data_IF_620943430782
#
_entry.id   IF_620943430782
#
_cell.length_a   1.000
_cell.length_b   1.000
_cell.length_c   1.000
_cell.angle_alpha   90.00
_cell.angle_beta   90.00
_cell.angle_gamma   90.00
#
_symmetry.space_group_name_H-M   'P 1'
#
loop_
_entity.id
_entity.type
_entity.pdbx_description
1 polymer ?
#
# COMPACT_ATOMS: atom_id res chain seq x y z
N UNK A 1 23.04 -13.69 4.28
CA UNK A 1 22.57 -13.03 5.46
C UNK A 1 21.63 -13.60 6.78
N UNK A 2 21.66 -13.31 7.78
CA UNK A 2 20.60 -13.63 8.88
C UNK A 2 19.10 -12.58 8.42
N UNK A 3 18.16 -13.25 8.86
CA UNK A 3 16.92 -12.43 9.10
C UNK A 3 17.50 -11.70 10.44
N UNK A 4 16.89 -10.25 10.23
CA UNK A 4 17.24 -9.16 11.05
C UNK A 4 16.66 -9.84 12.75
N UNK A 5 17.93 -9.70 14.01
CA UNK A 5 17.15 -10.04 14.85
C UNK A 5 16.31 -9.15 15.88
N UNK A 6 15.26 -10.16 16.14
CA UNK A 6 14.29 -8.73 16.46
C UNK A 6 14.47 -8.68 18.02
N UNK A 7 14.19 -7.27 18.23
CA UNK A 7 14.66 -6.99 19.65
C UNK A 7 13.66 -6.25 20.40
N UNK A 8 12.48 -6.53 20.05
CA UNK A 8 11.06 -6.52 20.77
C UNK A 8 10.91 -7.83 21.77
N UNK A 9 10.87 -7.07 23.03
CA UNK A 9 10.66 -8.15 24.06
C UNK A 9 9.33 -8.83 23.93
N UNK A 10 9.70 -10.01 24.70
CA UNK A 10 8.10 -10.66 24.55
C UNK A 10 6.91 -10.57 25.27
N UNK A 11 7.17 -9.48 26.15
CA UNK A 11 5.59 -8.81 26.59
C UNK A 11 5.33 -8.21 25.53
N UNK A 12 6.03 -7.46 24.58
CA UNK A 12 5.40 -6.72 23.11
C UNK A 12 4.99 -7.65 22.52
N UNK A 13 5.75 -8.83 22.13
CA UNK A 13 5.99 -9.64 20.68
C UNK A 13 4.71 -10.47 20.43
N UNK A 14 4.11 -11.27 21.84
CA UNK A 14 3.63 -11.74 22.10
C UNK A 14 2.60 -11.38 22.44
N UNK A 15 2.34 -9.72 22.37
CA UNK A 15 1.24 -9.15 22.95
C UNK A 15 -0.31 -9.89 21.60
N UNK A 16 -1.63 -9.88 22.09
CA UNK A 16 -2.76 -9.38 21.89
C UNK A 16 -3.04 -8.02 21.00
N UNK A 17 -4.00 -8.40 19.92
CA UNK A 17 -4.20 -7.32 18.72
C UNK A 17 -5.04 -6.67 19.46
N UNK A 18 -5.78 -6.95 20.63
CA UNK A 18 -6.41 -5.38 21.62
C UNK A 18 -5.79 -4.99 22.41
N UNK A 19 -4.80 -5.99 22.77
CA UNK A 19 -3.59 -5.24 23.41
C UNK A 19 -2.71 -3.91 22.76
N UNK A 20 -2.47 -3.87 21.57
CA UNK A 20 -1.78 -3.17 21.00
C UNK A 20 -2.27 -2.30 20.50
N UNK A 21 -4.00 -2.44 20.20
CA UNK A 21 -4.52 -0.95 19.63
C UNK A 21 -4.46 0.00 21.42
N UNK A 22 -4.24 -0.38 22.25
CA UNK A 22 -4.35 0.50 23.58
C UNK A 22 -3.33 1.68 23.19
N UNK A 23 -1.87 0.75 22.69
CA UNK A 23 -0.57 1.73 22.52
C UNK A 23 -0.77 2.74 21.66
N UNK A 24 -1.43 4.21 21.73
CA UNK A 24 -1.70 5.13 20.70
C UNK A 24 -0.53 5.72 20.59
N UNK A 25 -0.03 6.86 19.79
CA UNK A 25 0.72 7.55 19.45
C UNK A 25 0.41 9.43 20.60
N UNK A 26 0.60 10.12 21.32
CA UNK A 26 0.48 10.81 22.02
C UNK A 26 0.20 12.28 20.61
N UNK A 27 -0.34 12.54 20.01
CA UNK A 27 -0.86 13.21 18.73
C UNK A 27 -0.50 14.69 19.26
N UNK A 28 -0.11 15.29 20.97
CA UNK A 28 0.36 16.47 21.11
C UNK A 28 2.57 16.20 20.56
N UNK A 29 3.01 15.24 20.70
CA UNK A 29 4.11 14.97 20.36
C UNK A 29 4.57 14.96 19.25
N UNK A 30 3.55 14.71 18.13
CA UNK A 30 3.77 15.17 16.85
C UNK A 30 5.04 15.62 16.31
N UNK A 31 5.67 14.97 15.64
CA UNK A 31 7.09 15.65 15.15
C UNK A 31 6.87 16.97 14.03
N UNK A 32 7.50 17.80 14.45
CA UNK A 32 7.55 19.31 13.96
C UNK A 32 5.87 19.86 14.05
N UNK A 33 4.96 19.55 15.46
CA UNK A 33 4.25 20.31 15.69
C UNK A 33 4.49 21.46 16.60
N UNK A 34 5.66 22.43 16.72
CA UNK A 34 6.79 23.09 16.87
C UNK A 34 6.93 24.44 16.03
N UNK A 35 6.77 23.68 14.73
CA UNK A 35 7.87 24.15 13.23
C UNK A 35 6.47 24.11 12.70
N UNK A 36 6.91 26.06 11.87
CA UNK A 36 5.65 26.43 10.52
C UNK A 36 5.65 25.43 9.37
N UNK A 37 5.31 24.15 9.62
CA UNK A 37 4.79 23.55 8.20
C UNK A 37 3.51 23.01 8.37
N UNK A 38 2.74 22.66 6.59
CA UNK A 38 1.53 22.10 7.45
C UNK A 38 1.78 20.30 6.88
N UNK A 39 3.19 19.91 7.09
CA UNK A 39 3.30 18.57 7.72
C UNK A 39 3.86 18.18 8.83
N UNK A 40 3.24 16.85 9.27
CA UNK A 40 4.40 16.68 10.66
C UNK A 40 3.96 15.01 10.56
N UNK A 41 4.40 14.69 11.49
CA UNK A 41 4.82 13.40 11.46
C UNK A 41 4.54 12.69 13.18
N UNK A 42 4.23 11.15 12.91
CA UNK A 42 3.79 10.47 14.03
C UNK A 42 4.26 8.96 13.87
N UNK A 43 4.95 8.19 14.81
CA UNK A 43 5.19 7.16 15.06
C UNK A 43 4.61 5.73 15.44
N UNK A 44 4.66 4.75 14.62
CA UNK A 44 4.70 3.29 15.19
C UNK A 44 5.11 2.29 16.22
N UNK A 45 4.77 2.47 17.34
CA UNK A 45 5.41 1.38 18.59
C UNK A 45 5.85 0.23 18.10
N UNK A 46 6.54 -0.76 18.26
CA UNK A 46 6.58 -2.39 18.12
C UNK A 46 5.72 -2.49 19.02
N UNK A 47 5.56 -3.99 18.15
CA UNK A 47 4.58 -4.81 19.06
C UNK A 47 4.16 -5.84 17.83
N UNK A 48 3.23 -7.24 18.25
CA UNK A 48 2.96 -8.31 17.55
C UNK A 48 4.33 -8.68 16.55
N UNK A 49 3.35 -8.47 15.18
CA UNK A 49 4.74 -8.84 14.18
C UNK A 49 5.46 -7.52 13.88
N UNK A 50 5.40 -6.58 14.31
CA UNK A 50 6.64 -5.76 14.17
C UNK A 50 7.54 -5.94 15.27
N UNK A 51 8.46 -6.43 15.07
CA UNK A 51 8.90 -7.24 15.95
C UNK A 51 10.29 -6.75 16.18
N UNK A 52 10.71 -5.77 14.29
CA UNK A 52 12.31 -5.02 14.24
C UNK A 52 11.83 -3.58 13.93
N UNK A 53 12.96 -2.66 14.48
CA UNK A 53 12.50 -1.22 14.01
C UNK A 53 12.85 -1.02 12.78
N UNK A 54 12.25 0.27 12.58
CA UNK A 54 12.85 1.34 11.53
C UNK A 54 14.15 2.39 11.91
N UNK A 55 14.80 2.74 11.55
CA UNK A 55 15.87 3.94 11.63
C UNK A 55 14.93 4.96 11.03
N UNK A 56 15.02 6.35 11.94
CA UNK A 56 14.39 7.21 11.20
C UNK A 56 14.80 8.44 11.56
N UNK A 57 15.63 8.89 10.84
CA UNK A 57 16.33 10.78 10.25
C UNK A 57 15.45 11.41 10.11
N UNK A 58 15.66 12.49 10.22
CA UNK A 58 15.61 14.14 9.58
C UNK A 58 16.67 14.39 9.21
N UNK A 59 16.36 15.56 8.01
CA UNK A 59 17.22 15.84 7.21
C UNK A 59 16.84 17.02 6.99
N UNK A 60 17.70 18.38 7.78
CA UNK A 60 17.92 19.60 7.39
C UNK A 60 18.44 19.84 6.76
N UNK A 61 18.84 21.53 6.49
CA UNK A 61 19.18 22.11 5.51
C UNK A 61 20.99 21.54 5.83
N UNK A 62 21.22 21.58 6.87
CA UNK A 62 22.76 21.76 7.13
C UNK A 62 23.06 20.10 7.92
N UNK A 63 21.99 19.49 8.29
CA UNK A 63 22.48 18.08 8.87
C UNK A 63 21.75 17.19 9.21
N UNK A 64 22.11 15.71 9.32
CA UNK A 64 20.75 14.22 9.16
C UNK A 64 20.99 14.06 10.61
N UNK A 65 19.50 14.32 11.54
CA UNK A 65 19.72 13.93 12.96
C UNK A 65 18.58 13.06 13.14
N UNK A 66 18.97 11.67 14.20
CA UNK A 66 18.32 10.57 13.50
C UNK A 66 17.35 11.00 15.01
N UNK A 67 16.27 11.06 14.34
CA UNK A 67 14.95 10.84 15.48
C UNK A 67 14.97 9.51 16.36
N UNK A 68 15.62 10.13 17.53
CA UNK A 68 15.76 8.66 18.69
C UNK A 68 14.02 8.13 18.86
N UNK A 69 13.93 6.98 19.31
CA UNK A 69 12.64 6.76 19.87
C UNK A 69 12.75 7.12 21.53
N UNK A 70 11.25 7.31 22.02
CA UNK A 70 11.03 7.38 23.52
C UNK A 70 9.89 6.83 23.56
N UNK A 71 9.53 5.96 24.47
CA UNK A 71 8.42 5.63 24.75
C UNK A 71 7.25 7.03 25.31
N UNK A 72 8.10 7.92 25.94
CA UNK A 72 6.98 9.10 25.54
C UNK A 72 5.90 9.85 24.47
N UNK A 73 6.75 9.36 23.64
CA UNK A 73 5.57 9.54 21.89
C UNK A 73 4.55 8.79 22.43
N UNK A 74 4.11 7.76 23.34
CA UNK A 74 2.94 6.78 23.19
C UNK A 74 2.71 7.02 24.67
N UNK A 75 1.12 6.63 24.61
CA UNK A 75 0.54 6.13 25.78
C UNK A 75 0.37 4.61 25.53
N UNK A 76 0.63 3.88 26.53
CA UNK A 76 0.08 2.38 26.77
C UNK A 76 -1.06 2.16 26.98
N UNK A 77 -2.00 2.73 27.50
CA UNK A 77 -3.46 2.35 28.61
C UNK A 77 -3.15 1.30 29.27
N UNK A 78 -3.86 0.39 29.47
CA UNK A 78 -3.60 -0.37 30.57
C UNK A 78 -2.78 -1.54 30.30
N UNK A 79 -1.87 -1.31 29.10
CA UNK A 79 -0.89 -2.59 29.18
C UNK A 79 0.42 -2.79 29.78
N UNK A 80 0.32 -3.66 30.76
CA UNK A 80 1.42 -3.50 32.01
C UNK A 80 2.66 -4.32 31.06
N UNK A 81 3.38 -2.99 31.29
CA UNK A 81 4.80 -3.01 30.83
C UNK A 81 5.97 -2.32 32.45
N UNK A 82 7.08 -3.14 32.33
CA UNK A 82 7.70 -2.13 33.08
C UNK A 82 8.70 -1.02 32.26
N UNK A 83 8.96 -0.50 32.84
CA UNK A 83 9.53 1.15 32.09
C UNK A 83 10.98 0.60 31.30
N UNK A 84 11.02 -0.35 32.34
CA UNK A 84 12.45 -0.73 31.61
C UNK A 84 12.67 -1.15 30.42
N UNK A 85 11.46 -2.16 30.11
CA UNK A 85 11.27 -2.76 28.69
C UNK A 85 11.20 -2.21 27.76
N UNK A 86 11.20 -0.66 27.70
CA UNK A 86 10.54 0.14 26.60
C UNK A 86 11.73 0.88 26.40
N UNK A 87 12.70 1.23 27.09
CA UNK A 87 13.75 2.01 26.82
C UNK A 87 14.87 1.75 25.52
N UNK A 88 14.88 0.72 25.53
CA UNK A 88 15.70 0.06 24.43
C UNK A 88 15.01 -0.41 23.02
N UNK A 89 13.82 0.01 22.77
CA UNK A 89 12.84 0.16 21.73
C UNK A 89 13.15 0.65 20.53
N UNK A 90 12.83 0.68 19.32
CA UNK A 90 12.61 1.71 18.19
C UNK A 90 11.50 1.85 17.65
N UNK A 91 11.33 2.93 16.58
CA UNK A 91 10.15 2.66 16.01
C UNK A 91 9.42 1.45 14.62
N UNK A 92 8.31 1.13 14.79
CA UNK A 92 8.17 -0.04 13.79
C UNK A 92 7.97 0.59 12.64
N UNK A 93 7.51 2.00 12.38
CA UNK A 93 7.35 3.05 11.35
C UNK A 93 6.79 4.14 12.06
N UNK A 94 6.34 5.33 10.81
CA UNK A 94 5.45 6.27 10.74
C UNK A 94 4.52 6.69 9.82
N UNK A 95 4.19 7.80 10.05
CA UNK A 95 2.90 8.09 9.53
C UNK A 95 3.11 9.67 9.20
N UNK A 96 2.48 10.38 8.16
CA UNK A 96 2.78 11.66 7.70
C UNK A 96 1.42 12.38 7.78
N UNK A 97 1.00 13.42 8.55
CA UNK A 97 -0.16 14.00 9.10
C UNK A 97 -0.09 14.88 7.63
N UNK A 98 -0.74 15.33 7.20
CA UNK A 98 -1.72 16.86 6.67
C UNK A 98 -2.92 17.36 6.61
N UNK A 99 -3.30 19.10 6.64
CA UNK A 99 -4.26 19.38 6.49
C UNK A 99 -4.87 18.96 5.35
N UNK A 100 -5.47 17.88 4.51
CA UNK A 100 -5.71 17.56 3.66
C UNK A 100 -7.51 17.89 3.37
N UNK A 101 -7.88 17.80 4.26
CA UNK A 101 -9.71 17.84 4.44
C UNK A 101 -10.01 19.10 4.92
N UNK A 102 -9.45 19.82 5.69
CA UNK A 102 -9.48 21.10 6.85
C UNK A 102 -8.32 21.83 7.04
N UNK A 103 -8.50 23.17 7.25
CA UNK A 103 -7.09 23.19 7.62
C UNK A 103 -6.82 23.66 9.00
N UNK A 104 -7.67 22.93 10.10
CA UNK A 104 -7.70 22.99 11.07
C UNK A 104 -7.19 21.48 11.81
N UNK A 105 -7.49 20.71 11.03
CA UNK A 105 -7.02 19.43 11.42
C UNK A 105 -5.94 18.51 10.24
N UNK A 106 -5.13 18.05 11.22
CA UNK A 106 -4.16 16.76 10.37
C UNK A 106 -4.49 15.62 10.42
N UNK A 107 -4.75 15.38 9.14
CA UNK A 107 -5.28 13.78 9.22
C UNK A 107 -4.14 13.10 8.35
N UNK A 108 -4.08 11.97 8.53
CA UNK A 108 -3.04 10.93 8.39
C UNK A 108 -3.32 10.60 6.39
N UNK A 109 -2.25 10.85 5.94
CA UNK A 109 -2.30 11.10 4.18
C UNK A 109 -1.14 9.75 3.81
N UNK A 110 -0.01 9.57 4.86
CA UNK A 110 0.96 8.16 4.62
C UNK A 110 1.02 7.69 6.09
N UNK A 111 0.97 6.18 5.72
CA UNK A 111 1.41 5.00 6.45
C UNK A 111 2.24 4.27 5.73
N UNK A 112 3.71 4.15 6.43
CA UNK A 112 5.01 3.63 6.49
C UNK A 112 5.41 2.45 7.26
N UNK A 113 4.50 1.37 7.79
CA UNK A 113 5.15 0.21 8.46
C UNK A 113 4.63 -1.12 7.91
N UNK A 114 5.60 -1.77 8.48
CA UNK A 114 5.67 -3.48 8.08
C UNK A 114 6.31 -3.76 6.50
N UNK A 115 7.33 -4.47 6.61
CA UNK A 115 8.47 -4.66 5.69
C UNK A 115 8.63 -4.01 4.62
N UNK A 116 8.19 -3.34 3.54
CA UNK A 116 8.17 -2.42 2.50
C UNK A 116 7.31 -1.84 2.07
N UNK A 117 6.15 -2.03 3.23
CA UNK A 117 4.79 -1.26 2.36
C UNK A 117 4.37 -0.06 3.00
N UNK A 118 3.33 0.71 2.36
CA UNK A 118 3.18 2.05 2.33
C UNK A 118 1.81 1.99 2.00
N UNK A 119 0.44 3.11 3.05
CA UNK A 119 -0.48 2.95 2.20
C UNK A 119 -0.76 4.83 2.37
N UNK A 120 -1.67 5.33 1.58
CA UNK A 120 -1.67 6.63 1.10
C UNK A 120 -3.35 7.05 0.72
N UNK A 121 -3.47 8.24 0.86
CA UNK A 121 -4.50 8.68 0.32
C UNK A 121 -4.74 10.20 0.38
N UNK A 122 -5.45 10.31 -0.48
CA UNK A 122 -6.10 11.47 -0.63
C UNK A 122 -6.92 11.93 -0.04
N UNK A 123 -7.61 13.26 -0.61
CA UNK A 123 -8.44 14.01 0.21
C UNK A 123 -10.08 13.34 0.74
N UNK A 124 -10.73 13.34 1.29
CA UNK A 124 -12.14 12.60 1.56
C UNK A 124 -11.94 11.53 1.35
N UNK A 125 -10.21 10.14 1.56
CA UNK A 125 -10.14 9.36 1.52
C UNK A 125 -10.43 8.79 2.62
N UNK A 126 -10.46 7.10 3.16
CA UNK A 126 -10.23 5.89 3.79
C UNK A 126 -8.74 5.63 3.03
N UNK A 127 -7.98 4.65 4.35
CA UNK A 127 -7.01 3.60 3.84
C UNK A 127 -8.04 2.30 3.22
N UNK A 128 -7.26 1.63 2.69
CA UNK A 128 -7.51 0.60 1.58
C UNK A 128 -6.43 -0.34 1.27
N UNK A 129 -6.27 -0.30 -0.16
CA UNK A 129 -5.02 -0.62 -0.62
C UNK A 129 -3.30 -0.24 -0.80
N UNK A 130 -2.67 -0.87 -0.46
CA UNK A 130 -1.06 -0.83 -0.08
C UNK A 130 -0.11 -0.96 -1.20
N UNK A 131 0.69 0.01 -1.21
CA UNK A 131 1.77 0.02 -2.42
C UNK A 131 3.11 -0.86 -1.83
N UNK A 132 4.11 -0.93 -2.19
CA UNK A 132 5.48 -1.47 -1.36
C UNK A 132 6.36 -1.03 -2.58
N UNK A 133 7.65 -1.06 -1.87
CA UNK A 133 8.92 -0.90 -2.36
C UNK A 133 9.05 -1.55 -3.22
N UNK A 134 9.57 -2.97 -3.08
CA UNK A 134 9.76 -4.01 -4.09
C UNK A 134 9.30 -5.47 -3.25
N UNK A 135 8.72 -6.10 -4.84
CA UNK A 135 7.93 -7.95 -4.38
C UNK A 135 9.18 -8.75 -4.95
N UNK A 136 9.33 -9.91 -4.59
CA UNK A 136 10.48 -10.85 -4.65
C UNK A 136 9.80 -12.16 -4.62
N UNK A 137 9.94 -13.21 -5.77
CA UNK A 137 9.41 -14.27 -5.27
C UNK A 137 7.98 -14.55 -5.25
N UNK A 138 7.11 -13.59 -5.42
CA UNK A 138 5.39 -13.32 -5.18
C UNK A 138 5.00 -14.57 -6.05
N UNK A 139 3.95 -15.34 -5.37
CA UNK A 139 3.23 -16.52 -5.93
C UNK A 139 4.33 -18.18 -6.85
N UNK A 140 5.28 -17.84 -6.23
CA UNK A 140 6.54 -18.76 -6.74
C UNK A 140 6.13 -19.97 -5.62
N UNK A 141 6.31 -21.66 -6.13
CA UNK A 141 6.35 -22.52 -4.95
C UNK A 141 7.24 -22.12 -4.00
N UNK A 142 8.17 -21.67 -3.98
CA UNK A 142 9.35 -21.05 -3.60
C UNK A 142 9.38 -20.48 -2.38
N UNK A 143 8.51 -20.05 -2.24
CA UNK A 143 7.80 -19.13 -1.29
C UNK A 143 8.52 -17.82 -1.50
N UNK A 144 7.51 -16.92 -1.15
CA UNK A 144 7.69 -15.20 -1.56
C UNK A 144 9.03 -14.60 -0.48
N UNK A 145 9.78 -13.67 -1.39
CA UNK A 145 10.69 -13.03 -0.01
C UNK A 145 10.25 -11.76 0.02
N UNK A 146 10.11 -11.05 1.47
CA UNK A 146 9.43 -9.49 1.62
C UNK A 146 10.58 -8.86 2.39
N UNK A 147 10.93 -7.68 1.11
CA UNK A 147 12.13 -6.78 1.25
C UNK A 147 11.37 -6.06 2.59
N UNK A 148 12.16 -5.57 3.07
CA UNK A 148 12.16 -4.21 4.11
C UNK A 148 12.52 -3.10 4.25
N UNK A 149 11.85 -1.79 4.31
CA UNK A 149 12.14 -0.64 4.24
C UNK A 149 12.93 -0.91 6.12
N UNK A 150 14.50 -0.31 6.12
CA UNK A 150 15.00 -0.46 7.21
C UNK A 150 15.62 1.02 7.99
N UNK A 151 15.56 1.85 7.25
CA UNK A 151 15.66 3.47 7.59
C UNK A 151 15.45 4.05 6.10
N UNK A 152 15.09 4.97 7.07
CA UNK A 152 14.30 6.49 5.97
C UNK A 152 15.03 8.00 6.65
N UNK A 153 15.52 8.44 5.46
CA UNK A 153 15.66 10.17 5.74
C UNK A 153 14.46 11.19 5.36
N UNK A 154 13.63 11.49 6.44
CA UNK A 154 12.57 12.41 5.85
C UNK A 154 13.05 14.36 5.99
N UNK A 155 13.19 14.72 4.67
CA UNK A 155 13.46 16.22 4.93
C UNK A 155 13.02 16.86 5.52
N UNK A 156 13.03 18.12 5.84
CA UNK A 156 12.37 18.99 6.88
C UNK A 156 11.62 20.05 5.82
N UNK A 157 10.42 19.91 5.46
CA UNK A 157 9.93 20.87 4.08
C UNK A 157 10.09 22.22 4.93
N UNK A 158 9.76 23.33 3.87
CA UNK A 158 10.35 24.57 4.08
C UNK A 158 8.52 24.86 4.67
N UNK A 159 7.99 26.29 5.14
CA UNK A 159 6.92 26.44 5.94
C UNK A 159 6.18 26.60 4.87
N UNK A 160 6.34 26.64 3.26
CA UNK A 160 5.42 27.16 2.10
C UNK A 160 5.29 25.90 1.14
N UNK A 161 5.67 24.60 1.47
CA UNK A 161 6.25 23.39 0.81
C UNK A 161 4.78 22.54 1.27
N UNK A 162 4.52 22.30 -0.22
CA UNK A 162 3.12 21.65 -0.21
C UNK A 162 3.39 19.99 -0.78
N UNK A 163 4.78 19.96 -0.25
CA UNK A 163 5.27 18.18 -1.01
C UNK A 163 6.48 17.98 0.19
N UNK A 164 6.50 16.44 0.93
CA UNK A 164 7.29 15.82 1.00
C UNK A 164 7.87 15.08 0.95
N UNK A 165 9.61 15.38 1.18
CA UNK A 165 10.53 14.40 0.29
C UNK A 165 11.25 13.69 1.38
N UNK A 166 10.91 11.91 1.29
CA UNK A 166 11.17 10.64 1.89
C UNK A 166 12.28 9.97 1.12
N UNK A 167 13.36 9.92 1.58
CA UNK A 167 14.17 8.48 1.05
C UNK A 167 14.33 7.15 2.04
N UNK A 168 14.18 6.30 1.44
CA UNK A 168 14.24 5.05 2.11
C UNK A 168 15.23 4.04 1.47
N UNK A 169 16.00 3.20 2.92
CA UNK A 169 16.67 2.00 2.48
C UNK A 169 16.10 0.93 2.72
N UNK A 170 15.70 0.00 1.20
CA UNK A 170 15.19 -1.18 1.34
C UNK A 170 16.93 -2.31 1.43
N UNK A 171 16.10 -3.50 2.66
CA UNK A 171 16.69 -4.59 2.72
C UNK A 171 16.22 -6.03 2.42
N UNK A 172 16.88 -6.55 1.99
CA UNK A 172 15.96 -8.06 1.68
C UNK A 172 17.09 -8.90 1.54
N UNK A 173 16.99 -10.77 1.62
CA UNK A 173 18.15 -11.25 1.32
C UNK A 173 18.61 -11.42 0.52
N UNK A 174 18.01 -10.98 -0.71
CA UNK A 174 18.99 -11.16 -2.36
C UNK A 174 18.68 -9.75 -2.83
N UNK A 175 18.73 -8.67 -2.39
CA UNK A 175 18.16 -7.38 -3.34
C UNK A 175 18.64 -6.38 -1.78
N UNK A 176 18.86 -5.34 -2.19
CA UNK A 176 18.81 -4.25 -1.67
C UNK A 176 18.16 -2.80 -2.94
N UNK A 177 17.54 -1.91 -2.11
CA UNK A 177 17.09 -0.37 -2.79
C UNK A 177 17.54 0.29 -2.10
N UNK A 178 17.64 1.93 -2.68
CA UNK A 178 17.70 3.30 -2.10
C UNK A 178 16.52 4.10 -3.09
N UNK A 179 15.46 4.34 -2.59
CA UNK A 179 14.57 4.96 -2.79
C UNK A 179 14.20 6.53 -2.36
N UNK A 180 13.64 7.93 -3.22
CA UNK A 180 13.02 8.59 -2.99
C UNK A 180 11.80 8.66 -3.62
N UNK A 181 10.96 8.92 -2.60
CA UNK A 181 9.33 9.39 -2.46
C UNK A 181 9.23 10.77 -2.37
N UNK A 182 8.32 11.50 -3.17
CA UNK A 182 8.21 12.68 -2.99
C UNK A 182 6.42 13.01 -2.82
N UNK A 183 5.92 12.83 -1.91
CA UNK A 183 4.50 12.97 -1.91
C UNK A 183 3.74 14.11 -2.10
N UNK A 184 3.09 14.63 -2.84
CA UNK A 184 2.11 15.62 -3.49
C UNK A 184 0.70 15.55 -2.64
N UNK A 185 0.18 15.85 -1.21
CA UNK A 185 -1.16 15.70 -1.12
C UNK A 185 -1.94 16.74 -1.86
N UNK A 186 -3.16 16.20 -2.25
CA UNK A 186 -4.46 16.92 -2.87
C UNK A 186 -5.83 16.17 -3.11
N UNK A 187 -6.85 16.53 -3.74
CA UNK A 187 -8.02 15.91 -4.07
C UNK A 187 -7.42 14.37 -4.43
N UNK A 188 -6.26 13.67 -5.48
CA UNK A 188 -5.50 12.89 -5.56
C UNK A 188 -4.26 12.92 -4.70
N UNK A 189 -4.14 12.53 -3.92
CA UNK A 189 -2.42 12.10 -3.60
C UNK A 189 -1.77 11.18 -4.03
N UNK A 190 -0.59 12.25 -4.90
CA UNK A 190 0.13 11.85 -5.54
C UNK A 190 1.73 11.42 -5.63
N UNK A 191 2.47 10.38 -5.60
CA UNK A 191 3.68 10.00 -5.18
C UNK A 191 4.49 9.81 -6.25
N UNK A 192 5.66 10.62 -6.57
CA UNK A 192 7.03 10.71 -6.86
C UNK A 192 7.58 9.24 -6.37
N UNK A 193 8.04 8.40 -7.18
CA UNK A 193 8.87 7.43 -6.85
C UNK A 193 10.01 7.60 -7.72
N UNK A 194 11.18 7.50 -7.03
CA UNK A 194 12.44 7.13 -7.65
C UNK A 194 13.32 5.92 -6.68
N UNK A 195 13.87 4.47 -7.59
CA UNK A 195 14.20 3.76 -7.29
C UNK A 195 15.58 3.60 -7.49
N UNK A 196 16.63 2.89 -7.21
CA UNK A 196 17.69 2.22 -7.50
C UNK A 196 17.86 1.22 -6.45
N UNK A 197 17.79 -0.20 -7.75
CA UNK A 197 17.58 -1.59 -6.74
C UNK A 197 18.79 -2.22 -7.75
N UNK A 198 19.33 -3.02 -6.40
CA UNK A 198 20.52 -3.90 -6.66
C UNK A 198 20.23 -5.54 -6.48
N UNK A 199 20.77 -6.23 -7.14
CA UNK A 199 20.43 -7.63 -7.07
C UNK A 199 21.60 -7.87 -5.78
N UNK A 200 21.63 -8.68 -5.11
CA UNK A 200 22.93 -9.58 -4.53
C UNK A 200 23.06 -10.90 -4.49
N UNK A 201 21.93 -11.94 -5.37
CA UNK A 201 22.15 -13.23 -5.59
C UNK A 201 20.83 -13.15 -6.55
N UNK A 202 20.97 -14.08 -7.45
CA UNK A 202 19.89 -13.96 -8.23
C UNK A 202 18.52 -14.19 -7.87
N UNK A 203 17.15 -14.15 -8.44
CA UNK A 203 16.16 -14.16 -8.28
C UNK A 203 15.01 -14.64 -9.05
N UNK A 204 13.99 -15.44 -8.97
CA UNK A 204 13.05 -16.06 -9.88
C UNK A 204 11.94 -14.57 -10.52
N UNK A 205 11.13 -14.02 -9.63
CA UNK A 205 10.70 -12.81 -9.84
C UNK A 205 11.16 -11.82 -9.30
N UNK A 206 10.73 -10.38 -10.24
CA UNK A 206 10.94 -9.35 -9.52
C UNK A 206 10.12 -8.06 -9.28
N UNK A 207 8.82 -8.37 -9.07
CA UNK A 207 7.85 -6.76 -8.62
C UNK A 207 8.16 -5.92 -8.55
N UNK A 208 8.30 -5.08 -9.59
CA UNK A 208 8.68 -3.42 -9.68
C UNK A 208 6.93 -2.27 -9.62
N UNK A 209 7.28 -1.68 -8.25
CA UNK A 209 5.99 -0.69 -8.58
C UNK A 209 5.14 -1.50 -7.84
N UNK A 210 4.73 -2.86 -6.98
CA UNK A 210 3.86 -3.17 -6.27
C UNK A 210 2.97 -2.76 -6.08
N UNK A 211 1.41 -3.18 -5.78
CA UNK A 211 0.18 -2.32 -5.36
C UNK A 211 -0.41 -3.64 -4.71
N UNK A 212 -0.79 -3.87 -3.84
CA UNK A 212 -1.32 -4.58 -3.15
C UNK A 212 -2.89 -4.52 -2.21
N UNK A 213 -3.95 -5.41 -2.60
CA UNK A 213 -5.18 -4.76 -2.10
C UNK A 213 -6.22 -6.07 -1.96
N UNK A 214 -7.01 -5.85 -1.47
CA UNK A 214 -8.32 -6.94 -0.98
C UNK A 214 -9.62 -7.14 -1.75
N UNK A 215 -10.20 -8.07 -2.48
CA UNK A 215 -11.22 -8.17 -3.01
C UNK A 215 -11.94 -9.63 -2.38
N UNK A 216 -13.05 -9.49 -1.41
CA UNK A 216 -13.65 -10.86 -0.74
C UNK A 216 -14.97 -11.21 -2.09
N UNK A 217 -15.93 -10.51 -2.34
CA UNK A 217 -16.54 -10.64 -3.30
C UNK A 217 -17.39 -9.38 -3.81
N UNK A 218 -18.14 -9.89 -4.96
CA UNK A 218 -19.09 -8.41 -5.51
C UNK A 218 -19.89 -8.79 -6.26
N UNK A 219 -20.78 -8.14 -7.72
CA UNK A 219 -21.42 -8.60 -8.49
C UNK A 219 -20.94 -9.83 -9.17
N UNK A 220 -20.11 -10.07 -9.72
CA UNK A 220 -19.24 -10.75 -10.64
C UNK A 220 -18.86 -11.84 -10.00
N UNK A 221 -18.89 -12.25 -8.52
CA UNK A 221 -18.85 -13.14 -7.93
C UNK A 221 -19.25 -13.23 -6.59
N UNK A 222 -20.50 -13.20 -6.39
CA UNK A 222 -21.39 -12.97 -4.94
C UNK A 222 -21.33 -13.55 -3.63
N UNK A 223 -21.25 -12.88 -2.86
CA UNK A 223 -21.37 -13.95 -1.33
C UNK A 223 -21.82 -14.93 -1.23
N UNK A 224 -21.23 -16.28 -0.84
CA UNK A 224 -22.09 -17.26 -0.70
C UNK A 224 -22.72 -17.51 0.41
N UNK A 225 -22.72 -16.71 1.39
CA UNK A 225 -23.33 -16.30 2.24
C UNK A 225 -24.03 -15.32 2.43
N UNK A 226 -25.47 -14.94 3.55
CA UNK A 226 -25.75 -14.25 2.98
C UNK A 226 -24.84 -13.12 4.45
N UNK A 227 -25.10 -11.82 3.08
CA UNK A 227 -24.59 -10.30 4.03
C UNK A 227 -25.25 -9.31 3.40
N UNK A 228 -25.60 -8.42 4.34
CA UNK A 228 -26.12 -7.31 4.15
C UNK A 228 -25.30 -6.06 3.13
N UNK A 229 -24.37 -6.69 2.84
CA UNK A 229 -23.50 -5.31 1.81
C UNK A 229 -23.24 -6.53 0.49
N UNK A 230 -23.70 -5.13 -0.31
CA UNK A 230 -24.03 -6.02 -1.73
C UNK A 230 -22.04 -6.26 -2.35
N UNK A 231 -21.27 -5.66 -1.75
CA UNK A 231 -19.97 -5.81 -2.40
C UNK A 231 -19.04 -5.87 -1.14
N UNK A 232 -17.91 -6.52 -1.18
CA UNK A 232 -16.86 -6.24 -0.31
C UNK A 232 -15.31 -6.59 -0.75
N UNK A 233 -15.20 -5.37 -0.86
CA UNK A 233 -13.37 -5.01 -1.70
C UNK A 233 -12.80 -3.71 -0.96
N UNK A 234 -11.69 -3.52 -1.43
CA UNK A 234 -10.71 -2.28 -1.57
C UNK A 234 -10.48 -1.95 -2.79
N UNK A 235 -10.70 -2.77 -3.92
CA UNK A 235 -10.06 -2.61 -5.54
C UNK A 235 -11.52 -3.75 -6.31
N UNK A 236 -11.40 -3.70 -7.10
CA UNK A 236 -12.27 -4.73 -8.22
C UNK A 236 -12.17 -4.90 -9.35
N UNK A 237 -10.77 -3.81 -9.87
CA UNK A 237 -10.20 -4.68 -11.02
C UNK A 237 -8.55 -4.45 -11.15
N UNK A 238 -8.02 -4.88 -12.29
CA UNK A 238 -6.94 -4.48 -12.55
C UNK A 238 -7.11 -3.85 -14.12
N UNK A 239 -6.54 -2.16 -14.08
CA UNK A 239 -6.51 -1.36 -15.23
C UNK A 239 -5.36 -1.78 -15.86
N UNK A 240 -4.81 -1.53 -16.64
CA UNK A 240 -3.89 -1.41 -17.88
C UNK A 240 -3.73 -0.62 -19.55
N UNK A 241 -2.76 0.66 -19.33
CA UNK A 241 -2.48 0.72 -20.22
C UNK A 241 -1.44 0.46 -21.00
N UNK A 242 -1.55 -0.58 -21.95
CA UNK A 242 -0.56 -1.29 -22.57
C UNK A 242 0.47 -0.05 -23.29
N UNK A 243 1.14 -0.81 -23.81
CA UNK A 243 2.81 -0.20 -23.95
C UNK A 243 2.30 0.03 -25.76
N UNK A 244 1.31 -0.49 -26.41
CA UNK A 244 0.66 -0.23 -27.78
C UNK A 244 -0.66 0.15 -27.56
N UNK A 245 -1.15 0.88 -26.67
CA UNK A 245 -2.04 1.82 -26.29
C UNK A 245 -3.53 0.82 -26.08
N UNK A 246 -3.64 -0.09 -25.99
CA UNK A 246 -4.50 -0.74 -25.32
C UNK A 246 -4.99 -0.66 -24.26
N UNK A 247 -6.11 0.04 -23.63
CA UNK A 247 -7.05 -0.36 -22.63
C UNK A 247 -7.72 -1.51 -22.07
N UNK A 248 -6.74 -2.53 -20.82
CA UNK A 248 -7.35 -3.91 -20.50
C UNK A 248 -7.45 -3.51 -19.28
N UNK A 249 -9.07 -4.13 -18.71
CA UNK A 249 -9.56 -4.08 -17.72
C UNK A 249 -9.80 -5.73 -17.17
N UNK A 250 -9.26 -6.09 -16.10
CA UNK A 250 -9.16 -7.73 -15.49
C UNK A 250 -10.42 -6.95 -14.08
N UNK A 251 -11.89 -7.53 -14.33
CA UNK A 251 -12.21 -7.50 -12.80
C UNK A 251 -11.70 -8.99 -11.89
N UNK A 252 -11.68 -8.44 -10.61
CA UNK A 252 -11.09 -9.36 -9.49
C UNK A 252 -11.86 -10.60 -9.03
N UNK A 253 -11.17 -11.10 -8.58
CA UNK A 253 -12.09 -12.64 -8.39
C UNK A 253 -11.17 -12.80 -6.75
N UNK A 254 -12.06 -13.56 -6.19
CA UNK A 254 -11.24 -14.27 -5.10
C UNK A 254 -11.31 -15.69 -5.63
N UNK A 255 -10.54 -16.42 -5.68
CA UNK A 255 -10.59 -17.97 -6.31
C UNK A 255 -10.44 -19.15 -5.31
N UNK A 256 -11.13 -20.32 -5.95
CA UNK A 256 -10.67 -21.29 -4.57
C UNK A 256 -9.04 -21.88 -4.65
N UNK A 257 -8.19 -21.55 -5.93
CA UNK A 257 -6.79 -21.72 -5.71
C UNK A 257 -6.17 -20.51 -6.13
N UNK A 258 -4.56 -20.80 -5.65
CA UNK A 258 -3.16 -19.83 -6.54
C UNK A 258 -4.15 -19.33 -7.70
N UNK A 259 -4.11 -17.86 -8.18
CA UNK A 259 -4.09 -17.22 -9.64
C UNK A 259 -2.99 -16.17 -9.98
N UNK A 260 -2.36 -16.57 -10.87
CA UNK A 260 -1.71 -15.88 -11.62
C UNK A 260 -1.94 -15.60 -13.18
N UNK A 261 -2.09 -14.51 -13.17
CA UNK A 261 -2.23 -13.79 -14.70
C UNK A 261 -1.12 -12.64 -15.35
N UNK A 262 -0.45 -13.15 -15.88
CA UNK A 262 0.40 -12.36 -16.59
C UNK A 262 0.02 -11.54 -18.19
N UNK A 263 0.28 -10.28 -18.14
CA UNK A 263 -0.24 -9.11 -19.21
C UNK A 263 1.15 -9.25 -20.05
N UNK A 264 1.84 -9.77 -21.07
CA UNK A 264 2.75 -9.61 -21.44
C UNK A 264 2.72 -8.19 -22.47
N UNK A 265 3.84 -7.87 -22.05
CA UNK A 265 4.08 -6.42 -23.21
C UNK A 265 5.53 -5.66 -22.94
N UNK A 266 5.71 -4.78 -23.67
CA UNK A 266 6.91 -3.72 -23.92
C UNK A 266 6.42 -2.54 -23.46
N UNK A 267 6.74 -2.17 -22.70
CA UNK A 267 6.99 -0.38 -22.41
C UNK A 267 5.43 -0.39 -21.77
N UNK A 268 5.19 -0.75 -20.56
CA UNK A 268 4.03 -0.22 -20.10
C UNK A 268 3.48 0.95 -19.94
N UNK A 269 2.26 1.93 -20.43
CA UNK A 269 2.22 3.14 -20.21
C UNK A 269 1.35 3.27 -19.11
N UNK A 270 0.93 1.94 -18.26
CA UNK A 270 0.35 2.43 -17.02
C UNK A 270 -0.10 1.13 -16.54
N UNK A 271 -0.43 0.95 -15.12
CA UNK A 271 -1.19 -0.20 -14.61
C UNK A 271 -1.88 0.32 -13.24
N UNK A 272 -2.90 -0.27 -12.19
CA UNK A 272 -3.42 0.02 -11.52
C UNK A 272 -4.38 -0.99 -10.89
N UNK A 273 -4.81 -0.99 -9.85
CA UNK A 273 -5.53 -1.46 -8.84
C UNK A 273 -6.80 -0.46 -8.61
N UNK A 274 -7.83 -0.60 -9.24
CA UNK A 274 -9.04 0.34 -9.49
C UNK A 274 -10.20 -0.17 -8.11
N UNK A 275 -11.06 1.07 -7.90
CA UNK A 275 -11.88 0.59 -7.15
C UNK A 275 -13.17 1.39 -7.81
N UNK A 276 -14.11 0.88 -9.02
CA UNK A 276 -14.94 1.58 -9.95
C UNK A 276 -16.26 1.05 -9.21
N UNK A 277 -17.16 2.77 -9.25
CA UNK A 277 -18.46 2.04 -9.10
C UNK A 277 -18.20 2.77 -7.43
N UNK A 278 -18.80 3.64 -6.87
CA UNK A 278 -18.64 4.24 -5.52
C UNK A 278 -19.45 4.67 -4.84
N UNK A 279 -21.03 4.31 -5.35
CA UNK A 279 -22.06 4.31 -4.45
C UNK A 279 -22.13 3.71 -3.35
N UNK A 280 -22.61 4.68 -2.11
CA UNK A 280 -22.40 3.95 -0.66
C UNK A 280 -23.72 2.58 -0.71
N UNK A 281 -24.68 2.86 -1.69
CA UNK A 281 -25.77 1.51 -1.65
C UNK A 281 -24.76 0.12 -2.06
N UNK A 282 -23.44 0.04 -3.18
CA UNK A 282 -22.74 -1.32 -3.35
C UNK A 282 -22.22 -1.73 -2.17
N UNK A 283 -21.87 -0.91 -1.15
CA UNK A 283 -21.16 -1.58 0.28
C UNK A 283 -21.87 -1.39 1.47
N UNK A 284 -22.56 -0.11 1.95
CA UNK A 284 -23.67 -0.57 2.82
C UNK A 284 -22.55 -0.65 4.33
N UNK A 285 -21.42 -0.13 4.26
CA UNK A 285 -20.82 -0.26 5.18
C UNK A 285 -20.28 1.30 6.15
N UNK A 286 -20.61 1.19 7.40
CA UNK A 286 -20.52 2.65 7.62
C UNK A 286 -19.35 2.74 8.64
N UNK A 287 -18.87 1.55 9.54
CA UNK A 287 -17.43 1.66 9.58
C UNK A 287 -16.04 1.68 8.56
N UNK A 288 -16.27 0.87 7.59
CA UNK A 288 -15.22 0.31 7.13
C UNK A 288 -14.79 1.38 5.49
N UNK A 289 -15.98 1.84 5.59
CA UNK A 289 -16.37 2.85 4.32
C UNK A 289 -15.47 2.45 2.59
N UNK A 290 -15.45 1.56 2.22
CA UNK A 290 -15.05 0.84 0.60
C UNK A 290 -15.32 1.84 -0.04
N UNK A 291 -16.76 2.56 -0.04
CA UNK A 291 -16.76 3.68 -0.98
C UNK A 291 -15.91 4.18 -0.78
N UNK A 292 -15.35 4.85 0.07
CA UNK A 292 -13.92 5.78 0.16
C UNK A 292 -12.66 5.46 -0.29
N UNK A 293 -12.60 4.11 -0.31
CA UNK A 293 -11.04 3.89 -0.28
C UNK A 293 -10.54 3.83 -1.45
N UNK A 294 -8.73 4.63 -1.93
CA UNK A 294 -8.68 4.70 -3.04
C UNK A 294 -8.26 3.70 -4.34
N UNK A 295 -8.35 3.93 -5.06
CA UNK A 295 -7.62 3.70 -6.64
C UNK A 295 -6.27 3.95 -6.62
N UNK A 296 -5.47 2.92 -6.72
CA UNK A 296 -3.79 3.36 -7.17
C UNK A 296 -3.62 3.19 -8.60
N UNK A 297 -3.35 3.84 -8.97
CA UNK A 297 -2.11 3.99 -11.04
C UNK A 297 -1.05 4.24 -10.91
N UNK A 298 -0.36 3.43 -11.18
CA UNK A 298 1.03 3.02 -11.78
C UNK A 298 1.30 3.91 -12.56
N UNK A 299 2.18 5.16 -13.06
CA UNK A 299 2.19 5.34 -14.26
C UNK A 299 3.90 5.56 -14.29
N UNK A 300 5.06 4.50 -15.35
CA UNK A 300 5.81 4.81 -15.80
C UNK A 300 6.97 5.66 -15.89
N UNK A 301 7.91 6.27 -15.44
CA UNK A 301 8.54 7.30 -16.40
C UNK A 301 9.92 6.44 -17.00
N UNK A 302 10.12 6.76 -18.74
CA UNK A 302 10.42 6.48 -19.43
C UNK A 302 10.12 4.73 -19.85
N UNK A 303 11.01 3.94 -20.48
CA UNK A 303 11.14 2.85 -21.29
C UNK A 303 11.51 1.80 -19.96
N UNK A 304 10.56 1.00 -19.31
CA UNK A 304 11.04 -0.16 -18.92
C UNK A 304 10.59 -1.65 -19.52
N UNK A 305 11.04 -1.40 -20.90
CA UNK A 305 12.17 -2.35 -21.64
C UNK A 305 10.57 -4.31 -21.81
N UNK A 306 10.40 -4.96 -22.04
CA UNK A 306 10.46 -6.17 -21.98
C UNK A 306 9.62 -6.72 -20.30
N UNK A 307 8.80 -7.34 -20.44
CA UNK A 307 8.05 -7.85 -19.03
C UNK A 307 6.79 -7.97 -19.13
N UNK A 308 5.73 -8.34 -17.75
CA UNK A 308 4.53 -8.65 -17.92
C UNK A 308 4.10 -7.70 -16.55
N UNK A 309 3.02 -7.00 -16.96
CA UNK A 309 1.91 -6.46 -15.50
C UNK A 309 1.52 -8.02 -15.07
N UNK A 310 1.62 -8.38 -14.19
CA UNK A 310 1.09 -9.65 -13.32
C UNK A 310 0.24 -9.32 -12.45
N UNK A 311 -0.90 -10.19 -12.07
CA UNK A 311 -1.84 -10.31 -11.02
C UNK A 311 -1.54 -11.45 -10.72
N UNK A 312 -1.76 -11.31 -9.48
CA UNK A 312 -1.90 -12.51 -8.42
C UNK A 312 -3.06 -12.13 -7.51
N UNK A 313 -3.78 -13.46 -7.56
CA UNK A 313 -5.09 -13.59 -6.77
C UNK A 313 -4.64 -14.60 -5.47
N UNK A 314 -5.25 -14.78 -4.29
CA UNK A 314 -4.98 -15.58 -3.30
C UNK A 314 -6.14 -15.91 -3.00
N UNK A 315 -6.47 -17.03 -2.51
CA UNK A 315 -7.94 -17.75 -2.06
C UNK A 315 -7.49 -16.74 -0.32
N UNK A 316 -9.13 -16.38 0.12
CA UNK A 316 -9.12 -15.51 1.20
C UNK A 316 -10.66 -16.01 1.22
N UNK A 317 -10.54 -16.21 2.89
CA UNK A 317 -12.44 -16.35 3.66
C UNK A 317 -11.94 -14.68 4.53
N UNK A 318 -11.58 -14.11 4.64
CA UNK A 318 -11.37 -12.99 5.69
C UNK A 318 -10.53 -11.70 4.99
N UNK A 319 -11.60 -10.40 5.01
CA UNK A 319 -11.35 -9.30 4.67
C UNK A 319 -9.75 -8.71 5.17
N UNK A 320 -9.50 -9.14 6.28
CA UNK A 320 -8.33 -8.69 7.22
C UNK A 320 -7.19 -9.01 6.75
N UNK A 321 -7.16 -10.00 5.64
CA UNK A 321 -6.52 -10.34 4.56
C UNK A 321 -6.09 -9.86 3.53
N UNK A 322 -5.30 -8.77 2.95
CA UNK A 322 -4.79 -8.61 1.57
C UNK A 322 -4.78 -9.79 0.67
N UNK A 323 -5.39 -10.22 -0.72
CA UNK A 323 -5.31 -10.64 -1.11
C UNK A 323 -5.07 -11.13 -2.49
N UNK A 324 -4.80 -9.58 -2.91
CA UNK A 324 -4.75 -9.49 -4.50
C UNK A 324 -3.08 -9.07 -4.73
N UNK A 325 -2.55 -9.07 -5.17
CA UNK A 325 -1.18 -8.07 -5.96
C UNK A 325 -1.44 -7.81 -6.61
N UNK A 326 -0.69 -6.72 -7.65
CA UNK A 326 -0.14 -6.14 -8.91
C UNK A 326 0.65 -5.62 -9.02
N UNK A 327 1.52 -5.97 -9.93
CA UNK A 327 2.98 -5.33 -10.54
C UNK A 327 4.04 -5.59 -12.03
N UNK A 328 4.56 -4.80 -12.18
CA UNK A 328 5.28 -5.06 -13.67
C UNK A 328 6.62 -6.12 -13.03
N UNK A 329 7.24 -7.11 -13.51
CA UNK A 329 8.03 -7.70 -13.39
C UNK A 329 8.57 -7.75 -14.96
N UNK A 330 10.43 -7.54 -15.16
CA UNK A 330 10.61 -7.27 -16.22
C UNK A 330 11.19 -8.79 -16.89
N UNK A 331 11.25 -9.10 -18.06
CA UNK A 331 11.35 -10.78 -18.63
C UNK A 331 13.31 -10.99 -18.24
N UNK A 332 14.02 -10.10 -18.28
CA UNK A 332 15.02 -10.25 -17.90
C UNK A 332 15.92 -9.23 -16.87
N UNK A 333 16.36 -9.85 -15.89
CA UNK A 333 16.99 -9.16 -14.64
C UNK A 333 18.54 -9.20 -15.20
N UNK A 334 19.45 -7.63 -14.49
CA UNK A 334 20.56 -7.78 -14.75
C UNK A 334 21.48 -8.87 -13.98
N UNK A 335 22.91 -8.91 -14.38
CA UNK A 335 23.80 -9.43 -13.10
C UNK A 335 23.40 -9.23 -11.78
N UNK A 336 23.80 -9.82 -10.87
CA UNK A 336 23.82 -9.28 -9.31
C UNK A 336 25.15 -8.44 -9.47
N UNK A 337 24.52 -7.34 -8.78
CA UNK A 337 25.32 -6.20 -8.20
C UNK A 337 25.22 -4.81 -8.96
N UNK A 338 24.99 -5.22 -10.17
CA UNK A 338 24.31 -4.52 -11.53
C UNK A 338 23.29 -3.29 -10.93
N UNK A 339 22.86 -2.01 -11.11
CA UNK A 339 21.98 -1.34 -10.95
C UNK A 339 20.81 -1.22 -11.84
N UNK A 340 19.71 -1.30 -11.56
CA UNK A 340 18.11 -1.04 -11.94
C UNK A 340 18.21 0.05 -11.54
N UNK A 341 17.34 0.44 -12.25
CA UNK A 341 16.54 2.57 -11.88
C UNK A 341 14.97 2.42 -12.64
N UNK A 342 14.51 2.71 -11.62
CA UNK A 342 12.67 2.40 -12.35
C UNK A 342 12.22 4.13 -11.60
N UNK A 343 11.54 5.14 -12.07
CA UNK A 343 10.93 5.90 -11.85
C UNK A 343 9.45 5.71 -12.00
N UNK A 344 8.72 6.32 -11.22
CA UNK A 344 7.32 6.18 -11.73
C UNK A 344 6.29 7.30 -10.97
N UNK A 345 5.03 7.38 -10.82
CA UNK A 345 4.13 7.79 -9.89
C UNK A 345 3.33 7.18 -9.79
N UNK A 346 2.72 6.97 -8.45
CA UNK A 346 1.66 6.33 -7.94
C UNK A 346 0.28 7.36 -7.77
N UNK A 347 -0.51 7.62 -8.35
CA UNK A 347 -1.72 8.24 -7.90
C UNK A 347 -2.37 7.61 -7.67
N UNK A 348 -2.80 8.14 -5.85
CA UNK A 348 -4.14 7.49 -4.94
C UNK A 348 -5.75 8.27 -5.47
N UNK A 349 -6.36 8.00 -6.40
CA UNK A 349 -7.43 8.71 -6.36
C UNK A 349 -9.13 7.89 -5.92
N UNK A 350 -9.70 8.75 -6.18
CA UNK A 350 -11.42 8.40 -6.19
C UNK A 350 -11.77 8.90 -7.54
N UNK A 351 -11.52 9.50 -8.78
CA UNK A 351 -11.80 9.95 -10.05
C UNK A 351 -11.50 8.86 -10.80
N UNK A 352 -12.03 7.65 -11.19
CA UNK A 352 -11.53 6.51 -11.62
C UNK A 352 -11.77 7.30 -13.41
N UNK A 353 -12.89 8.24 -13.88
CA UNK A 353 -12.78 8.26 -14.82
C UNK A 353 -11.81 9.42 -15.44
N UNK A 354 -11.11 10.16 -14.49
CA UNK A 354 -9.26 10.63 -15.01
C UNK A 354 -8.45 9.65 -15.20
N UNK A 355 -8.01 8.57 -14.74
CA UNK A 355 -7.24 7.53 -14.71
C UNK A 355 -7.85 6.85 -15.75
N UNK A 356 -8.51 7.11 -17.02
CA UNK A 356 -8.86 6.21 -17.98
C UNK A 356 -9.21 7.27 -19.28
N UNK A 357 -8.52 6.43 -20.59
CA UNK A 357 -8.54 7.79 -21.56
C UNK A 357 -10.34 8.23 -21.68
N UNK A 358 -10.17 9.76 -22.29
CA UNK A 358 -11.84 10.18 -22.54
C UNK A 358 -12.71 9.71 -23.57
N UNK A 359 -11.58 9.71 -24.15
CA UNK A 359 -12.17 9.13 -25.35
C UNK A 359 -12.66 7.94 -25.97
N UNK A 360 -12.00 6.40 -24.42
CA UNK A 360 -12.17 5.37 -24.30
C UNK A 360 -13.37 4.68 -23.30
N UNK A 361 -14.28 4.04 -23.53
CA UNK A 361 -15.02 3.82 -22.71
C UNK A 361 -14.41 2.73 -21.72
N UNK A 362 -14.81 2.54 -20.42
CA UNK A 362 -14.49 1.67 -19.90
C UNK A 362 -15.78 0.71 -19.06
N UNK A 363 -15.64 -0.07 -18.10
CA UNK A 363 -16.42 -1.12 -17.56
C UNK A 363 -16.50 -0.67 -16.59
N UNK A 364 -18.17 -0.11 -15.94
CA UNK A 364 -18.14 0.21 -14.85
C UNK A 364 -18.89 -0.65 -13.64
N UNK A 365 -19.33 -2.31 -14.03
CA UNK A 365 -19.56 -2.86 -13.22
C UNK A 365 -19.21 -4.51 -14.14
N UNK A 366 -19.22 -5.05 -13.98
CA UNK A 366 -19.61 -7.04 -14.19
C UNK A 366 -20.31 -7.48 -13.13
N UNK A 367 -21.78 -8.31 -13.85
CA UNK A 367 -22.31 -8.79 -13.02
C UNK A 367 -22.75 -10.32 -13.40
N UNK A 368 -22.37 -11.34 -12.55
CA UNK A 368 -23.10 -12.48 -13.01
C UNK A 368 -24.33 -13.08 -12.51
N UNK A 369 -24.89 -13.62 -13.36
CA UNK A 369 -25.96 -14.34 -13.64
C UNK A 369 -26.47 -15.93 -13.39
N UNK A 370 -27.18 -16.75 -12.79
CA UNK A 370 -27.20 -18.38 -13.27
C UNK A 370 -27.98 -17.74 -14.31
N UNK A 371 -28.37 -18.75 -15.21
CA UNK A 371 -29.14 -18.41 -16.39
C UNK A 371 -29.32 -17.50 -17.55
N UNK A 372 -30.04 -17.53 -18.78
CA UNK A 372 -30.40 -16.68 -19.37
C UNK A 372 -31.00 -15.33 -19.20
N UNK A 373 -30.70 -14.34 -19.22
CA UNK A 373 -31.06 -13.20 -18.41
C UNK A 373 -32.64 -12.50 -18.42
N UNK A 374 -33.63 -13.44 -19.34
CA UNK A 374 -34.94 -13.76 -19.25
C UNK A 374 -35.65 -14.80 -18.44
N UNK A 375 -34.67 -15.26 -17.95
CA UNK A 375 -35.16 -16.45 -16.76
C UNK A 375 -35.89 -16.37 -15.46
N UNK A 376 -36.16 -15.20 -15.29
CA UNK A 376 -37.00 -14.72 -14.21
C UNK A 376 -38.18 -14.50 -14.52
N UNK A 377 -38.83 -15.50 -14.54
CA UNK A 377 -40.56 -15.55 -14.69
C UNK A 377 -40.71 -15.58 -13.23
N UNK A 378 -41.85 -14.22 -12.37
CA UNK A 378 -42.39 -13.89 -11.18
C UNK A 378 -42.89 -15.33 -10.87
N UNK A 379 -42.84 -16.03 -9.80
CA UNK A 379 -43.31 -16.76 -8.54
C UNK A 379 -44.67 -16.29 -8.95
N UNK A 380 -45.70 -16.80 -9.36
CA UNK A 380 -47.09 -16.36 -8.96
C UNK A 380 -47.34 -16.89 -8.19
N UNK A 381 -47.87 -16.14 -7.25
CA UNK A 381 -48.85 -16.12 -5.94
C UNK A 381 -49.79 -17.58 -5.80
N UNK A 382 -49.41 -18.34 -5.02
CA UNK A 382 -50.17 -19.45 -4.68
C UNK A 382 -50.86 -18.92 -3.01
#
# INVERSE_FOLDING_TARGET
MRRPKATCPPVFRDMKYADYQQIQFNHDKAYWNNLKTPFKLEFYHQGMYFDTPVKINEVTATAVKRIKYSPDYFTFGDVQHDKDTVKDLGFAGFKVLYPINSKDKNDEIVSMLGASYFRVIGAGQVYGLSARGLAIDTALPSGEEFPRFKEFWIERPKPTDKRLTIYALLDSPRATGAYKFVVMPGRDTVVDVQSKIYLRDKVGKLGVAPLTSMFLFGPNQPSPANNYRPELHDSNGLSIHAGNGEWIWRPLNNPKHLAVSSFSMENPQGFGLLQRGRDFSRFEDLDDRYDLRPSAWVTPKGEWGKGSVELVEIPTNDETNDNIVAYWTPDQLPEPGKEMNFKYTITFSRDEDKLHAPDNAWVQQNASFNGGCEAVEPDSPA
#
